data_IF_733916968338
#
_entry.id   IF_733916968338
#
_cell.length_a   1.000
_cell.length_b   1.000
_cell.length_c   1.000
_cell.angle_alpha   90.00
_cell.angle_beta   90.00
_cell.angle_gamma   90.00
#
_symmetry.space_group_name_H-M   'P 1'
#
loop_
_entity.id
_entity.type
_entity.pdbx_description
1 polymer ?
#
# COMPACT_ATOMS: atom_id res chain seq x y z
N UNK A 1 -32.94 30.32 -0.79
CA UNK A 1 -31.82 28.57 -0.42
C UNK A 1 -30.99 27.82 -0.94
N UNK A 2 -29.95 28.92 -1.69
CA UNK A 2 -28.79 28.48 -2.16
C UNK A 2 -27.45 29.02 -1.33
N UNK A 3 -27.64 30.55 -0.50
CA UNK A 3 -26.98 30.95 0.03
C UNK A 3 -26.95 30.37 1.28
N UNK A 4 -28.24 30.16 1.79
CA UNK A 4 -28.13 29.23 3.20
C UNK A 4 -27.31 27.49 3.30
N UNK A 5 -27.56 26.86 1.96
CA UNK A 5 -26.81 25.77 2.16
C UNK A 5 -25.01 26.26 2.16
N UNK A 6 -24.79 27.29 1.24
CA UNK A 6 -23.14 27.64 0.48
C UNK A 6 -22.78 27.87 2.56
N UNK A 7 -23.54 28.38 3.43
CA UNK A 7 -23.10 28.70 4.43
C UNK A 7 -23.05 27.92 5.38
N UNK A 8 -23.61 26.89 5.38
CA UNK A 8 -24.28 25.57 5.77
C UNK A 8 -22.67 24.57 5.48
N UNK A 9 -22.50 24.95 4.01
CA UNK A 9 -21.36 24.17 3.72
C UNK A 9 -20.14 24.54 4.43
N UNK A 10 -20.12 26.02 4.46
CA UNK A 10 -19.04 26.72 4.72
C UNK A 10 -18.57 26.40 7.10
N UNK A 11 -19.81 26.05 7.47
CA UNK A 11 -20.02 25.90 8.60
C UNK A 11 -18.99 24.42 8.58
N UNK A 12 -19.56 23.64 7.99
CA UNK A 12 -19.43 22.12 8.19
C UNK A 12 -17.46 22.00 7.57
N UNK A 13 -17.30 23.04 6.89
CA UNK A 13 -15.83 22.69 6.68
C UNK A 13 -15.16 23.12 7.81
N UNK A 14 -15.92 24.33 8.38
CA UNK A 14 -14.85 24.55 9.83
C UNK A 14 -15.14 24.12 11.11
N UNK A 15 -15.60 23.16 10.61
CA UNK A 15 -16.45 22.12 12.11
C UNK A 15 -17.00 22.73 13.10
N UNK A 16 -17.31 23.90 12.70
CA UNK A 16 -18.01 25.02 13.73
C UNK A 16 -19.57 24.64 14.70
N UNK A 17 -19.38 22.72 15.61
CA UNK A 17 -20.38 22.07 15.99
C UNK A 17 -21.46 23.10 16.83
N UNK A 18 -21.28 23.82 17.35
CA UNK A 18 -22.02 24.88 18.37
C UNK A 18 -23.06 25.35 17.73
N UNK A 19 -22.70 26.20 15.70
CA UNK A 19 -23.20 26.70 15.74
C UNK A 19 -24.23 26.01 14.61
N UNK A 20 -23.66 24.58 14.33
CA UNK A 20 -24.75 23.97 13.67
C UNK A 20 -25.54 23.22 14.00
N UNK A 21 -25.58 22.79 15.64
CA UNK A 21 -26.38 22.38 16.50
C UNK A 21 -27.42 23.18 16.43
N UNK A 22 -27.08 24.55 17.03
CA UNK A 22 -28.14 25.80 16.83
C UNK A 22 -28.68 25.95 16.04
N UNK A 23 -28.29 25.79 14.81
CA UNK A 23 -29.27 25.50 13.82
C UNK A 23 -30.09 24.78 13.16
N UNK A 24 -29.77 23.47 13.80
CA UNK A 24 -30.75 22.46 13.68
C UNK A 24 -31.70 22.41 15.02
N UNK A 25 -31.79 22.95 16.57
CA UNK A 25 -32.54 23.11 17.54
C UNK A 25 -33.29 23.98 17.11
N UNK A 26 -32.89 25.03 16.34
CA UNK A 26 -33.95 26.23 16.05
C UNK A 26 -34.62 26.24 15.08
N UNK A 27 -34.62 24.79 14.21
CA UNK A 27 -35.07 24.65 12.54
C UNK A 27 -35.28 25.61 12.17
N UNK A 28 -33.83 26.14 12.43
CA UNK A 28 -33.54 27.17 10.91
C UNK A 28 -32.80 26.25 9.53
N UNK A 29 -32.26 24.76 10.00
CA UNK A 29 -32.30 23.91 9.13
C UNK A 29 -32.81 22.80 8.78
N UNK A 30 -33.07 22.12 7.85
CA UNK A 30 -34.14 20.99 7.92
C UNK A 30 -33.09 20.07 7.28
N UNK A 31 -33.51 18.31 7.30
CA UNK A 31 -32.80 17.55 7.03
C UNK A 31 -32.71 17.97 5.75
N UNK A 32 -33.13 18.03 4.59
CA UNK A 32 -33.34 18.31 3.19
C UNK A 32 -31.60 19.48 2.78
N UNK A 33 -32.15 20.26 3.51
CA UNK A 33 -30.70 21.46 3.78
C UNK A 33 -29.66 20.37 3.66
N UNK A 34 -29.36 20.07 5.03
CA UNK A 34 -28.38 19.25 5.84
C UNK A 34 -27.07 18.38 4.51
N UNK A 35 -28.36 17.67 4.01
CA UNK A 35 -28.27 16.57 2.99
C UNK A 35 -27.68 17.03 1.58
N UNK A 36 -28.28 18.31 1.30
CA UNK A 36 -27.58 18.93 0.69
C UNK A 36 -26.35 19.99 0.10
N UNK A 37 -25.81 19.88 1.37
CA UNK A 37 -24.82 20.62 1.91
C UNK A 37 -24.03 20.03 2.11
N UNK A 38 -24.22 18.21 2.52
CA UNK A 38 -23.08 17.82 2.62
C UNK A 38 -22.53 16.55 1.20
N UNK A 39 -23.83 16.92 0.63
CA UNK A 39 -23.73 16.34 -0.68
C UNK A 39 -22.22 17.37 -1.98
N UNK A 40 -22.45 18.98 -1.41
CA UNK A 40 -21.71 19.67 -1.90
C UNK A 40 -20.74 19.93 -1.11
N UNK A 41 -20.52 19.06 0.22
CA UNK A 41 -18.94 19.72 0.77
C UNK A 41 -18.00 17.97 0.09
N UNK A 42 -17.91 16.97 -0.12
CA UNK A 42 -17.53 15.82 -0.45
C UNK A 42 -16.75 16.15 -1.58
N UNK A 43 -17.14 17.05 -2.88
CA UNK A 43 -15.89 17.41 -3.51
C UNK A 43 -14.59 18.31 -2.89
N UNK A 44 -15.17 19.08 -2.25
CA UNK A 44 -14.35 19.88 -1.99
C UNK A 44 -13.35 19.94 -0.50
N UNK A 45 -13.42 19.42 0.30
CA UNK A 45 -12.55 19.10 1.23
C UNK A 45 -12.99 18.05 2.76
N UNK A 46 -12.20 17.42 3.21
CA UNK A 46 -12.45 16.53 4.63
C UNK A 46 -13.12 17.31 5.46
N UNK A 47 -14.24 17.09 6.61
CA UNK A 47 -14.42 16.81 7.93
C UNK A 47 -12.91 16.66 9.05
N UNK A 48 -12.75 17.04 9.49
CA UNK A 48 -11.74 16.85 10.70
C UNK A 48 -12.12 16.44 11.98
N UNK A 49 -13.32 16.95 12.78
CA UNK A 49 -13.68 16.97 13.81
C UNK A 49 -15.01 16.04 14.01
N UNK A 50 -14.26 15.01 15.22
CA UNK A 50 -15.53 13.63 15.26
C UNK A 50 -16.36 13.84 15.80
N UNK A 51 -16.66 15.20 16.76
CA UNK A 51 -17.73 15.57 17.06
C UNK A 51 -18.62 15.77 16.20
N UNK A 52 -18.34 16.47 15.01
CA UNK A 52 -19.37 17.04 14.16
C UNK A 52 -19.68 15.34 13.45
N UNK A 53 -19.21 14.78 13.56
CA UNK A 53 -19.09 13.36 12.77
C UNK A 53 -20.37 12.73 14.18
N UNK A 54 -20.11 12.53 14.88
CA UNK A 54 -21.06 11.68 16.44
C UNK A 54 -21.98 12.64 15.67
N UNK A 55 -22.24 14.33 15.72
CA UNK A 55 -23.15 14.72 15.73
C UNK A 55 -24.10 13.94 14.44
N UNK A 56 -23.57 14.45 13.50
CA UNK A 56 -24.35 13.91 12.20
C UNK A 56 -24.84 12.41 12.15
N UNK A 57 -23.97 11.93 12.37
CA UNK A 57 -24.49 10.14 12.38
C UNK A 57 -26.10 10.16 13.18
N UNK A 58 -25.86 10.87 14.62
CA UNK A 58 -27.35 10.86 15.46
C UNK A 58 -27.95 11.81 14.74
N UNK A 59 -28.05 12.63 14.05
CA UNK A 59 -28.77 13.55 13.69
C UNK A 59 -29.99 12.41 12.11
N UNK A 60 -28.93 12.36 11.37
CA UNK A 60 -28.74 11.80 9.96
C UNK A 60 -29.51 9.87 10.30
N UNK A 61 -29.15 9.45 11.09
CA UNK A 61 -30.14 8.11 11.74
C UNK A 61 -31.35 8.02 10.55
N UNK A 62 -31.75 6.98 9.84
CA UNK A 62 -32.68 6.62 9.75
C UNK A 62 -33.68 7.54 8.37
N UNK A 63 -32.39 9.01 7.59
CA UNK A 63 -32.69 9.56 6.80
C UNK A 63 -31.90 9.96 5.77
N UNK A 64 -30.15 9.42 6.15
CA UNK A 64 -29.87 9.72 5.35
C UNK A 64 -30.06 8.83 4.33
N UNK A 65 -29.70 9.20 2.72
CA UNK A 65 -29.31 8.16 1.88
C UNK A 65 -28.10 7.65 1.50
N UNK A 66 -27.81 6.65 1.03
CA UNK A 66 -26.73 5.46 1.00
C UNK A 66 -25.21 6.17 0.46
N UNK A 67 -25.52 6.55 -0.81
CA UNK A 67 -24.10 7.36 -0.85
C UNK A 67 -24.05 8.30 -0.37
N UNK A 68 -24.89 9.32 -0.04
CA UNK A 68 -23.97 10.38 1.15
C UNK A 68 -23.40 9.39 2.40
N UNK A 69 -24.04 8.90 3.24
CA UNK A 69 -23.30 7.85 4.19
C UNK A 69 -22.16 7.61 4.04
N UNK A 70 -22.13 6.68 2.46
CA UNK A 70 -20.06 6.01 2.36
C UNK A 70 -19.68 7.41 2.63
N UNK A 71 -19.99 8.26 1.63
CA UNK A 71 -19.39 9.16 1.76
C UNK A 71 -19.10 9.69 3.12
N UNK A 72 -19.90 9.81 3.93
CA UNK A 72 -19.50 10.59 5.67
C UNK A 72 -18.16 9.58 5.76
N UNK A 73 -18.52 8.15 5.95
CA UNK A 73 -18.18 7.05 6.28
C UNK A 73 -16.93 6.87 6.16
N UNK A 74 -16.54 7.12 4.34
CA UNK A 74 -15.33 7.77 4.08
C UNK A 74 -14.29 8.86 4.65
N UNK A 75 -14.70 10.07 4.64
CA UNK A 75 -14.50 10.75 5.52
C UNK A 75 -14.26 10.83 6.59
N UNK A 76 -14.82 10.19 7.52
CA UNK A 76 -14.84 10.25 9.25
C UNK A 76 -13.28 9.13 9.25
N UNK A 77 -13.45 7.85 8.39
CA UNK A 77 -11.94 7.13 8.29
C UNK A 77 -10.74 7.86 7.68
N UNK A 78 -10.71 8.86 6.91
CA UNK A 78 -9.70 9.36 6.21
C UNK A 78 -9.24 10.75 7.42
N UNK A 79 -9.99 10.63 8.21
CA UNK A 79 -9.80 11.69 9.88
C UNK A 79 -8.79 10.66 10.85
N UNK A 80 -8.96 9.81 10.69
CA UNK A 80 -8.39 8.65 11.61
C UNK A 80 -6.87 9.01 12.09
N UNK A 81 -6.27 8.97 11.30
CA UNK A 81 -4.57 9.06 11.71
C UNK A 81 -5.00 10.42 12.57
N UNK A 82 -4.94 10.94 12.44
CA UNK A 82 -5.20 12.41 13.13
C UNK A 82 -5.98 12.15 14.50
N UNK A 83 -6.74 11.49 14.86
CA UNK A 83 -8.26 11.05 15.63
C UNK A 83 -7.55 10.21 16.33
N UNK A 84 -6.81 8.99 16.15
CA UNK A 84 -6.33 7.67 16.69
C UNK A 84 -6.82 7.84 18.15
N UNK A 85 -6.55 8.45 19.07
CA UNK A 85 -6.97 8.74 20.33
C UNK A 85 -8.27 9.33 20.66
N UNK A 86 -8.85 9.80 20.49
CA UNK A 86 -10.33 10.60 20.08
C UNK A 86 -11.24 9.48 20.60
N UNK A 87 -12.00 9.81 22.23
CA UNK A 87 -12.79 8.87 22.70
C UNK A 87 -14.33 8.19 22.08
N UNK A 88 -15.01 9.19 20.79
CA UNK A 88 -15.97 9.05 20.24
C UNK A 88 -15.16 8.20 18.79
N UNK A 89 -14.43 8.50 18.66
CA UNK A 89 -14.21 7.55 17.61
C UNK A 89 -14.74 6.30 17.37
N UNK A 90 -14.12 5.21 18.42
CA UNK A 90 -14.95 3.97 18.12
C UNK A 90 -16.14 3.60 18.03
N UNK A 91 -16.96 4.23 18.76
CA UNK A 91 -18.59 4.36 18.82
C UNK A 91 -19.19 5.30 17.54
N UNK A 92 -18.64 6.45 17.24
CA UNK A 92 -18.82 6.61 16.14
C UNK A 92 -18.37 6.05 14.61
N UNK A 93 -17.48 5.37 14.52
CA UNK A 93 -17.15 4.39 13.30
C UNK A 93 -17.80 3.48 13.63
N UNK A 94 -18.61 2.45 14.81
CA UNK A 94 -19.32 1.15 14.94
C UNK A 94 -21.04 2.02 14.58
N UNK A 95 -21.20 2.96 14.75
CA UNK A 95 -22.85 3.76 14.29
C UNK A 95 -22.90 3.78 13.10
N UNK A 96 -21.77 4.35 12.12
CA UNK A 96 -21.77 4.53 11.23
C UNK A 96 -21.83 3.55 10.11
N UNK A 97 -21.19 1.98 10.67
CA UNK A 97 -21.00 1.28 10.20
C UNK A 97 -22.50 0.12 10.52
N UNK A 98 -23.50 0.24 11.24
CA UNK A 98 -24.68 0.08 12.09
C UNK A 98 -25.74 0.58 10.69
N UNK A 99 -25.38 2.05 10.92
CA UNK A 99 -26.52 2.71 9.80
C UNK A 99 -26.36 1.71 7.97
N UNK A 100 -25.24 1.06 8.45
CA UNK A 100 -25.36 0.46 6.71
C UNK A 100 -24.07 1.25 5.50
N UNK A 101 -23.67 1.82 6.27
CA UNK A 101 -22.41 2.73 5.83
C UNK A 101 -21.54 1.24 5.44
N UNK A 102 -21.00 1.37 4.07
CA UNK A 102 -20.17 0.85 3.19
C UNK A 102 -18.55 1.77 2.87
N UNK A 103 -17.66 0.88 2.70
CA UNK A 103 -16.28 1.79 1.72
C UNK A 103 -15.91 0.62 1.54
N UNK A 104 -15.08 0.62 0.17
CA UNK A 104 -13.69 -0.56 0.29
C UNK A 104 -13.17 -0.48 0.81
N UNK A 105 -12.42 -1.73 1.46
CA UNK A 105 -11.31 -1.81 1.92
C UNK A 105 -10.40 -1.07 1.75
N UNK A 106 -9.80 -0.31 2.18
CA UNK A 106 -8.75 0.91 1.42
C UNK A 106 -7.35 0.85 2.81
N UNK A 107 -6.68 1.97 2.18
CA UNK A 107 -5.60 2.14 3.71
C UNK A 107 -5.66 3.11 4.77
N UNK A 108 -7.01 3.86 4.83
CA UNK A 108 -7.07 4.01 6.13
C UNK A 108 -8.27 3.04 6.96
N UNK A 109 -8.84 2.36 6.62
CA UNK A 109 -9.45 1.34 6.96
C UNK A 109 -8.69 0.11 7.87
N UNK A 110 -7.47 0.03 6.93
CA UNK A 110 -6.31 -1.29 7.28
C UNK A 110 -6.05 -0.31 8.23
N UNK A 111 -5.50 0.84 8.86
CA UNK A 111 -5.20 1.46 9.75
C UNK A 111 -5.93 1.30 10.95
N UNK A 112 -7.04 1.40 11.17
CA UNK A 112 -7.63 1.14 12.36
C UNK A 112 -7.37 0.19 13.16
N UNK A 113 -8.05 -0.02 14.77
CA UNK A 113 -7.71 -0.98 15.78
C UNK A 113 -8.45 -2.81 14.98
N UNK A 114 -7.47 -3.14 15.21
CA UNK A 114 -8.18 -4.45 14.43
C UNK A 114 -9.55 -4.96 14.94
N UNK A 115 -10.18 -4.57 16.30
CA UNK A 115 -11.80 -4.69 16.49
C UNK A 115 -12.81 -3.86 15.72
N UNK A 116 -12.15 -2.85 15.50
CA UNK A 116 -13.35 -2.05 14.62
C UNK A 116 -12.68 -2.41 13.12
N UNK A 117 -11.63 -3.08 12.69
CA UNK A 117 -11.71 -3.55 11.13
C UNK A 117 -12.34 -4.87 11.06
N UNK A 118 -12.32 -5.39 11.98
CA UNK A 118 -13.41 -6.62 11.99
C UNK A 118 -14.75 -6.52 12.36
N UNK A 119 -15.36 -5.25 13.04
CA UNK A 119 -16.50 -4.66 12.88
C UNK A 119 -16.64 -4.36 11.71
N UNK A 120 -15.89 -3.69 10.89
CA UNK A 120 -16.67 -3.35 9.81
C UNK A 120 -16.54 -4.58 8.85
N UNK A 121 -16.12 -5.91 9.07
CA UNK A 121 -16.35 -6.80 8.50
C UNK A 121 -17.32 -7.63 8.62
N UNK A 122 -17.31 -7.43 9.38
CA UNK A 122 -18.86 -8.23 9.99
C UNK A 122 -20.10 -7.29 9.56
N UNK A 123 -20.59 -5.76 8.71
CA UNK A 123 -21.02 -5.31 8.70
C UNK A 123 -21.79 -5.03 6.62
N UNK A 124 -20.33 -5.25 6.19
CA UNK A 124 -19.71 -5.11 4.96
C UNK A 124 -19.08 -6.52 4.05
N UNK A 125 -19.28 -6.25 2.98
CA UNK A 125 -18.68 -7.12 2.18
C UNK A 125 -17.11 -7.05 1.74
N UNK A 126 -16.25 -8.29 2.01
CA UNK A 126 -14.68 -7.75 2.35
C UNK A 126 -14.59 -7.60 0.75
N UNK A 127 -14.55 -6.11 0.22
CA UNK A 127 -13.83 -5.72 -1.42
C UNK A 127 -12.27 -5.32 -1.31
N UNK A 128 -11.58 -5.61 -1.18
CA UNK A 128 -10.29 -5.61 -1.40
C UNK A 128 -9.73 -5.43 -2.73
N UNK A 129 -9.61 -4.25 -3.22
CA UNK A 129 -8.54 -4.33 -4.82
C UNK A 129 -6.52 -4.67 -4.03
N UNK A 130 -6.30 -5.08 -5.25
CA UNK A 130 -4.79 -5.78 -5.10
C UNK A 130 -4.26 -4.72 -4.52
N UNK A 131 -4.15 -3.38 -4.26
CA UNK A 131 -3.51 -1.78 -3.85
C UNK A 131 -3.57 -1.95 -2.28
N UNK A 132 -4.48 -2.08 -1.75
CA UNK A 132 -5.08 -2.93 -0.31
C UNK A 132 -4.37 -3.97 -0.06
N UNK A 133 -4.50 -5.23 -0.70
CA UNK A 133 -3.60 -6.30 -0.10
C UNK A 133 -2.22 -5.91 0.08
N UNK A 134 -1.35 -5.40 -1.11
CA UNK A 134 0.00 -4.92 -1.05
C UNK A 134 0.20 -3.97 -0.05
N UNK A 135 -0.55 -3.36 0.46
CA UNK A 135 -0.51 -2.03 1.61
C UNK A 135 -0.44 -3.16 2.97
N UNK A 136 -1.58 -3.61 2.68
CA UNK A 136 -1.95 -4.27 3.55
C UNK A 136 -1.43 -5.15 4.82
N UNK A 137 -0.41 -6.09 4.21
CA UNK A 137 0.85 -6.66 4.05
C UNK A 137 1.95 -6.08 5.13
N UNK A 138 2.18 -5.33 5.38
CA UNK A 138 3.28 -4.49 6.00
C UNK A 138 3.08 -3.98 7.28
N UNK A 139 4.53 -3.44 7.90
CA UNK A 139 4.57 -3.73 9.30
C UNK A 139 3.58 -2.42 10.51
N UNK A 140 3.32 -2.10 9.60
CA UNK A 140 2.74 -0.65 10.61
C UNK A 140 0.80 -1.39 10.83
N UNK A 141 0.65 -2.11 10.54
CA UNK A 141 -0.68 -2.99 10.45
C UNK A 141 -0.51 -3.53 11.34
N UNK A 142 -1.92 -4.26 12.35
CA UNK A 142 -2.22 -5.00 13.33
C UNK A 142 -2.06 -6.64 12.49
N UNK A 143 -1.18 -7.20 13.65
CA UNK A 143 -1.05 -8.41 12.92
C UNK A 143 -2.45 -9.61 12.64
N UNK A 144 -3.21 -9.47 13.10
CA UNK A 144 -4.81 -9.66 13.08
C UNK A 144 -5.43 -9.42 11.46
N UNK A 145 -5.15 -8.42 11.44
CA UNK A 145 -5.63 -7.67 10.12
C UNK A 145 -4.93 -8.25 8.97
N UNK A 146 -3.58 -8.13 9.39
CA UNK A 146 -2.34 -9.16 8.03
C UNK A 146 -2.99 -10.23 8.08
N UNK A 147 -2.88 -11.25 9.22
CA UNK A 147 -3.45 -12.10 8.64
C UNK A 147 -4.50 -12.93 7.75
N UNK A 148 -5.72 -11.70 8.32
CA UNK A 148 -7.04 -11.89 7.23
C UNK A 148 -6.61 -11.46 5.93
N UNK A 149 -6.09 -10.25 5.74
CA UNK A 149 -5.29 -9.75 4.28
C UNK A 149 -5.09 -10.65 3.58
N UNK A 150 -3.91 -11.76 4.76
CA UNK A 150 -2.99 -12.86 3.70
C UNK A 150 -3.71 -14.10 3.70
N UNK A 151 -4.83 -14.06 4.24
CA UNK A 151 -5.91 -15.58 4.28
C UNK A 151 -6.45 -15.05 3.09
N UNK A 152 -7.28 -13.51 3.26
CA UNK A 152 -8.01 -13.36 1.88
C UNK A 152 -7.02 -13.63 0.19
N UNK A 153 -6.13 -12.60 0.23
CA UNK A 153 -5.19 -12.59 -0.81
C UNK A 153 -5.16 -14.13 -1.39
N UNK A 154 -4.66 -15.60 -0.21
CA UNK A 154 -4.37 -16.80 -0.47
C UNK A 154 -6.28 -17.38 -1.31
N UNK A 155 -6.97 -17.02 -1.21
CA UNK A 155 -8.04 -17.29 -1.56
C UNK A 155 -8.54 -16.97 -2.56
N UNK A 156 -8.25 -15.79 -2.99
CA UNK A 156 -8.46 -15.30 -4.85
C UNK A 156 -7.44 -14.56 -5.60
N UNK A 157 -5.89 -15.11 -5.04
CA UNK A 157 -4.62 -14.85 -5.59
C UNK A 157 -4.89 -15.07 -7.48
N UNK A 158 -5.86 -16.04 -7.75
CA UNK A 158 -6.08 -16.68 -9.11
C UNK A 158 -6.22 -15.89 -9.84
N UNK A 159 -7.46 -14.67 -9.21
CA UNK A 159 -7.93 -13.74 -10.19
C UNK A 159 -6.78 -12.76 -10.35
N UNK A 160 -5.78 -12.64 -10.15
CA UNK A 160 -4.68 -11.74 -10.01
C UNK A 160 -3.76 -11.72 -11.17
N UNK A 161 -3.00 -10.26 -11.83
CA UNK A 161 -1.69 -11.24 -12.73
C UNK A 161 -0.65 -11.38 -12.01
N UNK A 162 0.42 -12.02 -12.50
CA UNK A 162 1.61 -11.92 -12.22
C UNK A 162 2.19 -10.95 -11.70
N UNK A 163 2.27 -9.70 -12.26
CA UNK A 163 3.25 -8.37 -11.46
C UNK A 163 2.34 -8.15 -10.12
N UNK A 164 1.04 -8.57 -9.91
CA UNK A 164 0.21 -7.91 -8.71
C UNK A 164 0.76 -9.15 -7.67
N UNK A 165 0.60 -10.33 -8.22
CA UNK A 165 1.29 -11.43 -7.26
C UNK A 165 2.40 -11.33 -6.83
N UNK A 166 3.57 -10.55 -7.66
CA UNK A 166 5.26 -10.38 -7.08
C UNK A 166 5.26 -8.88 -6.33
N UNK A 167 4.36 -8.23 -6.53
CA UNK A 167 4.50 -7.14 -5.98
C UNK A 167 3.62 -7.51 -4.29
N UNK A 168 2.73 -8.66 -3.91
CA UNK A 168 2.73 -9.24 -2.72
C UNK A 168 3.62 -9.33 -2.28
N UNK A 169 3.72 -10.53 -3.13
CA UNK A 169 5.04 -11.26 -2.40
C UNK A 169 6.53 -10.65 -1.77
N UNK A 170 7.20 -9.64 -3.11
CA UNK A 170 8.00 -8.60 -2.36
C UNK A 170 7.57 -8.12 -1.40
N UNK A 171 6.10 -6.83 -0.97
CA UNK A 171 6.08 -6.74 0.20
C UNK A 171 6.02 -7.28 1.48
N UNK A 172 5.51 -8.71 0.90
CA UNK A 172 6.05 -9.57 2.65
C UNK A 172 7.29 -9.89 2.68
N UNK A 173 8.43 -10.20 1.59
CA UNK A 173 9.63 -10.34 1.48
C UNK A 173 9.97 -9.38 2.72
N UNK A 174 9.84 -7.41 2.48
CA UNK A 174 9.98 -6.43 2.90
C UNK A 174 9.81 -6.35 4.43
N UNK A 175 8.36 -6.88 4.96
CA UNK A 175 7.82 -7.20 6.37
C UNK A 175 8.90 -7.79 7.16
N UNK A 176 10.00 -8.84 6.78
CA UNK A 176 10.74 -9.59 7.26
C UNK A 176 9.59 -10.91 7.91
N UNK A 177 8.28 -11.28 7.54
CA UNK A 177 7.86 -12.17 8.01
C UNK A 177 7.88 -13.34 7.34
N UNK A 178 8.49 -14.02 7.66
CA UNK A 178 9.51 -15.33 7.05
C UNK A 178 7.86 -16.01 6.92
N UNK A 179 6.83 -16.28 7.75
CA UNK A 179 5.57 -17.41 7.51
C UNK A 179 5.40 -16.94 6.13
N UNK A 180 4.81 -15.66 5.98
CA UNK A 180 3.76 -15.27 5.07
C UNK A 180 4.41 -15.47 3.58
N UNK A 181 5.89 -14.78 3.40
CA UNK A 181 7.00 -14.71 2.34
C UNK A 181 7.08 -15.97 1.84
N UNK A 182 7.55 -17.21 3.21
CA UNK A 182 7.48 -18.89 2.33
C UNK A 182 6.01 -19.22 2.01
N UNK A 183 5.17 -19.10 2.46
CA UNK A 183 3.71 -19.57 2.00
C UNK A 183 3.62 -19.21 0.44
N UNK A 184 3.87 -17.69 0.72
CA UNK A 184 3.52 -16.70 -0.89
C UNK A 184 4.39 -17.13 -1.93
N UNK A 185 5.65 -17.67 -1.85
CA UNK A 185 6.64 -18.38 -2.71
C UNK A 185 6.46 -18.98 -3.41
N UNK A 186 5.25 -20.36 -2.37
CA UNK A 186 4.82 -21.32 -3.40
C UNK A 186 4.24 -21.23 -4.72
N UNK A 187 3.22 -19.85 -4.54
CA UNK A 187 2.74 -19.14 -5.45
C UNK A 187 3.33 -18.73 -6.74
N UNK A 188 4.55 -18.28 -6.20
CA UNK A 188 5.73 -17.77 -7.31
C UNK A 188 5.91 -19.06 -8.42
N UNK A 189 6.76 -19.73 -7.55
CA UNK A 189 7.12 -21.01 -8.07
C UNK A 189 6.37 -21.84 -8.84
N UNK A 190 4.56 -21.74 -8.61
CA UNK A 190 3.84 -22.33 -9.62
C UNK A 190 3.39 -21.81 -10.58
N UNK A 191 3.54 -20.36 -10.79
CA UNK A 191 3.66 -19.38 -11.07
C UNK A 191 5.05 -19.53 -12.72
N UNK A 192 6.12 -19.68 -12.14
CA UNK A 192 7.50 -19.30 -12.62
C UNK A 192 8.01 -18.06 -12.15
N UNK A 193 7.60 -17.16 -11.12
CA UNK A 193 7.66 -15.88 -11.06
C UNK A 193 9.03 -15.63 -10.02
N UNK A 194 10.15 -17.06 -9.85
CA UNK A 194 10.98 -16.71 -9.26
C UNK A 194 12.09 -16.18 -9.21
N UNK A 195 12.52 -15.94 -10.80
CA UNK A 195 13.48 -14.68 -10.88
C UNK A 195 13.08 -13.31 -11.07
N UNK A 196 11.53 -12.70 -11.37
CA UNK A 196 10.91 -12.15 -11.28
C UNK A 196 11.03 -11.21 -10.21
N UNK A 197 10.87 -12.03 -8.92
CA UNK A 197 10.60 -11.71 -7.35
C UNK A 197 11.87 -11.51 -7.08
N UNK A 198 12.98 -12.05 -8.02
CA UNK A 198 14.12 -12.15 -6.21
C UNK A 198 14.57 -11.25 -7.66
N UNK A 199 15.07 -10.94 -8.94
CA UNK A 199 15.39 -9.57 -9.29
C UNK A 199 14.74 -8.20 -8.64
N UNK A 200 13.72 -7.76 -8.37
CA UNK A 200 13.11 -6.80 -7.88
C UNK A 200 13.27 -6.77 -6.29
N UNK A 201 13.40 -8.14 -5.50
CA UNK A 201 13.89 -8.19 -4.17
C UNK A 201 14.99 -6.83 -4.03
N UNK A 202 16.49 -7.43 -4.73
CA UNK A 202 17.82 -7.33 -5.35
C UNK A 202 17.22 -5.56 -5.52
N UNK A 203 16.60 -5.21 -7.01
CA UNK A 203 16.39 -4.20 -7.45
C UNK A 203 15.95 -2.82 -6.36
N UNK A 204 14.93 -3.07 -5.52
CA UNK A 204 15.66 -2.07 -4.13
C UNK A 204 15.86 -2.50 -2.87
N UNK A 205 17.31 -1.90 -3.64
CA UNK A 205 18.56 -2.16 -2.47
C UNK A 205 18.71 -3.17 -1.20
N UNK A 206 18.48 -4.53 -1.83
CA UNK A 206 18.82 -5.41 -0.97
C UNK A 206 19.65 -6.37 -1.45
N UNK A 207 20.92 -6.25 -0.59
CA UNK A 207 22.00 -7.51 -0.78
C UNK A 207 21.17 -9.50 -0.93
N UNK A 208 21.92 -10.36 -1.31
CA UNK A 208 22.07 -11.55 -1.05
C UNK A 208 22.07 -12.06 0.19
N UNK A 209 21.79 -12.37 0.59
CA UNK A 209 21.85 -13.21 2.46
C UNK A 209 21.26 -14.74 2.78
N UNK A 210 21.39 -14.95 3.97
CA UNK A 210 21.02 -16.37 3.86
C UNK A 210 19.64 -16.47 4.04
N UNK A 211 18.45 -15.23 4.54
CA UNK A 211 16.91 -15.11 4.23
C UNK A 211 16.75 -15.51 2.56
N UNK A 212 17.54 -15.00 1.80
CA UNK A 212 16.87 -14.66 0.03
C UNK A 212 17.90 -15.82 -0.39
N UNK A 213 19.06 -16.25 0.00
CA UNK A 213 20.06 -17.08 -1.00
C UNK A 213 19.06 -18.15 -1.63
N UNK A 214 18.18 -19.14 -0.61
CA UNK A 214 17.46 -20.55 -1.16
C UNK A 214 16.81 -20.21 -2.78
N UNK A 215 16.12 -18.91 -2.48
CA UNK A 215 15.52 -19.07 -3.49
C UNK A 215 16.04 -17.89 -5.07
N UNK A 216 17.55 -17.67 -4.75
CA UNK A 216 18.23 -17.40 -5.27
C UNK A 216 18.96 -18.44 -6.11
N UNK A 217 19.41 -19.26 -5.40
CA UNK A 217 19.77 -20.23 -6.41
C UNK A 217 18.59 -21.25 -6.85
N UNK A 218 17.39 -21.29 -5.89
CA UNK A 218 16.15 -21.95 -7.48
C UNK A 218 15.82 -20.71 -8.50
N UNK A 219 16.69 -19.93 -9.22
CA UNK A 219 16.34 -19.03 -10.10
C UNK A 219 17.31 -19.45 -11.25
N UNK A 220 16.59 -19.60 -12.36
CA UNK A 220 17.00 -20.38 -13.93
C UNK A 220 17.85 -19.32 -14.41
N UNK A 221 18.34 -17.49 -13.66
CA UNK A 221 19.00 -16.90 -13.60
C UNK A 221 20.13 -16.47 -12.84
N UNK A 222 20.47 -17.77 -12.21
CA UNK A 222 21.14 -17.58 -10.63
C UNK A 222 22.31 -17.26 -11.08
N UNK A 223 23.32 -17.08 -12.05
CA UNK A 223 24.33 -16.73 -12.02
C UNK A 223 24.34 -15.23 -12.32
N UNK A 224 23.42 -14.22 -13.48
CA UNK A 224 22.65 -13.31 -13.89
C UNK A 224 23.15 -12.70 -12.41
N UNK A 225 21.77 -13.21 -11.78
CA UNK A 225 21.05 -12.50 -10.63
C UNK A 225 22.50 -11.91 -9.32
N UNK A 226 23.24 -12.97 -9.32
CA UNK A 226 24.92 -13.16 -8.58
C UNK A 226 25.69 -12.07 -8.90
N UNK A 227 25.67 -12.35 -9.75
CA UNK A 227 26.48 -10.93 -10.75
C UNK A 227 26.36 -9.31 -10.63
N UNK A 228 24.49 -9.16 -10.46
CA UNK A 228 24.14 -8.12 -10.16
C UNK A 228 24.06 -8.19 -8.55
N UNK A 229 24.27 -8.97 -7.91
CA UNK A 229 24.44 -8.48 -6.26
C UNK A 229 25.95 -8.00 -6.19
N UNK A 230 26.79 -8.40 -6.71
CA UNK A 230 27.86 -8.43 -6.42
C UNK A 230 28.04 -6.72 -7.32
N UNK A 231 27.76 -6.51 -8.64
CA UNK A 231 27.92 -5.26 -8.86
C UNK A 231 27.68 -4.41 -8.02
N UNK A 232 26.05 -4.46 -7.73
CA UNK A 232 25.47 -3.66 -6.43
C UNK A 232 26.56 -2.98 -4.91
N UNK A 233 26.82 -4.62 -5.08
CA UNK A 233 27.91 -4.27 -3.36
C UNK A 233 28.94 -3.77 -3.76
N UNK A 234 30.00 -3.62 -5.10
CA UNK A 234 30.55 -3.18 -5.47
C UNK A 234 30.71 -1.21 -5.62
N UNK A 235 29.02 -0.77 -5.82
CA UNK A 235 28.97 0.53 -5.99
C UNK A 235 28.35 1.37 -4.58
N UNK A 236 28.43 0.29 -3.36
CA UNK A 236 28.42 0.67 -1.66
C UNK A 236 29.37 1.84 -1.88
N UNK A 237 29.34 2.71 -0.99
CA UNK A 237 30.23 3.34 -0.96
C UNK A 237 31.26 2.92 0.87
N UNK A 238 30.74 1.97 1.38
CA UNK A 238 31.36 1.27 2.27
C UNK A 238 32.26 0.01 2.10
N UNK A 239 32.38 -0.05 0.85
CA UNK A 239 33.49 -1.58 0.50
C UNK A 239 34.59 -1.87 1.65
N UNK A 240 34.67 -2.89 2.05
CA UNK A 240 36.29 -3.08 2.97
C UNK A 240 37.34 -2.59 1.71
N UNK A 241 38.21 -2.44 2.12
CA UNK A 241 39.28 -2.03 1.16
C UNK A 241 39.86 -3.34 0.74
N UNK A 242 39.93 -4.47 1.27
CA UNK A 242 40.91 -5.56 1.08
C UNK A 242 39.38 -6.55 -0.01
N UNK A 243 38.74 -6.30 -0.48
CA UNK A 243 37.61 -7.25 -1.45
C UNK A 243 38.00 -6.96 -3.03
N UNK A 244 39.09 -7.89 -3.48
CA UNK A 244 39.98 -7.14 -4.82
C UNK A 244 39.07 -7.75 -5.54
N UNK A 245 38.11 -8.39 -5.41
CA UNK A 245 36.87 -8.77 -6.68
C UNK A 245 35.85 -7.41 -6.96
N UNK A 246 35.72 -7.07 -5.63
CA UNK A 246 34.51 -5.93 -5.75
C UNK A 246 35.34 -4.57 -5.95
N UNK A 247 36.49 -4.54 -5.82
CA UNK A 247 37.24 -3.40 -6.58
C UNK A 247 37.53 -3.35 -7.95
N UNK A 248 38.12 -4.56 -8.42
CA UNK A 248 37.66 -5.06 -10.17
C UNK A 248 36.47 -4.64 -10.57
N UNK A 249 35.58 -5.13 -10.14
CA UNK A 249 34.39 -5.12 -10.38
C UNK A 249 33.81 -3.26 -10.84
N UNK A 250 34.32 -2.56 -9.42
CA UNK A 250 33.87 -0.91 -9.52
C UNK A 250 34.59 -0.59 -10.71
N UNK A 251 36.61 -1.23 -10.53
CA UNK A 251 37.26 -0.46 -11.76
C UNK A 251 36.46 -0.86 -12.80
N UNK A 252 35.99 -1.61 -13.52
CA UNK A 252 35.31 -2.39 -14.57
C UNK A 252 34.10 -1.59 -14.94
N UNK A 253 32.92 -1.45 -14.27
CA UNK A 253 31.95 0.25 -14.88
C UNK A 253 32.09 1.17 -14.33
N UNK A 254 33.19 1.46 -13.47
CA UNK A 254 33.00 3.31 -13.33
C UNK A 254 34.36 3.56 -14.82
N UNK A 255 35.55 2.43 -15.11
CA UNK A 255 35.96 2.87 -16.28
C UNK A 255 35.55 2.56 -17.63
N UNK A 256 34.27 2.01 -17.94
CA UNK A 256 33.62 1.84 -19.16
C UNK A 256 32.54 2.51 -19.44
N UNK A 257 32.21 3.32 -19.84
CA UNK A 257 31.00 4.26 -20.32
C UNK A 257 30.17 3.23 -20.89
N UNK A 258 30.19 2.40 -21.19
CA UNK A 258 29.30 1.64 -21.86
C UNK A 258 28.64 0.58 -20.77
N UNK A 259 29.26 -0.19 -19.86
CA UNK A 259 29.12 -0.82 -18.94
C UNK A 259 28.69 0.13 -17.61
N UNK A 260 28.69 1.53 -17.31
CA UNK A 260 28.19 2.54 -16.71
C UNK A 260 26.57 3.04 -16.52
N UNK A 261 26.44 3.07 -18.36
CA UNK A 261 25.06 3.13 -18.72
C UNK A 261 24.41 2.11 -18.57
N UNK A 262 24.61 0.87 -18.77
CA UNK A 262 24.02 -0.51 -18.31
C UNK A 262 23.65 -0.53 -17.26
N UNK A 263 24.58 -0.11 -16.40
CA UNK A 263 24.27 -0.53 -14.73
C UNK A 263 23.22 0.70 -14.07
N UNK A 264 23.34 1.75 -14.59
CA UNK A 264 22.21 2.76 -14.23
C UNK A 264 20.74 2.83 -14.65
N UNK A 265 20.99 2.32 -16.21
CA UNK A 265 19.71 1.70 -16.39
C UNK A 265 18.90 0.46 -15.73
N UNK A 266 19.85 -0.38 -15.01
CA UNK A 266 19.59 -1.60 -13.76
C UNK A 266 18.79 -1.09 -12.32
N UNK A 267 20.18 0.13 -12.05
CA UNK A 267 19.80 0.77 -10.73
C UNK A 267 18.51 1.66 -10.42
N UNK A 268 17.20 1.33 -11.22
CA UNK A 268 16.15 2.51 -10.56
C UNK A 268 15.03 1.79 -11.60
N UNK A 269 15.17 0.15 -12.15
CA UNK A 269 14.15 -0.33 -13.12
C UNK A 269 13.66 -1.33 -11.88
N UNK A 270 11.89 -1.51 -11.82
CA UNK A 270 11.60 -2.52 -11.50
C UNK A 270 11.16 -3.45 -12.34
N UNK A 271 11.56 -5.05 -11.89
CA UNK A 271 10.94 -5.81 -13.20
C UNK A 271 9.66 -6.35 -13.44
N UNK A 272 9.28 -6.54 -14.58
CA UNK A 272 7.93 -6.51 -14.64
C UNK A 272 8.14 -7.76 -15.93
N UNK A 273 6.53 -8.70 -16.15
CA UNK A 273 7.07 -9.66 -16.94
C UNK A 273 7.17 -8.89 -18.57
N UNK A 274 7.00 -7.95 -18.84
CA UNK A 274 6.80 -7.31 -20.18
C UNK A 274 8.29 -6.55 -20.21
N UNK A 275 8.99 -6.59 -19.21
CA UNK A 275 10.48 -5.88 -19.05
C UNK A 275 11.51 -6.65 -19.18
N UNK A 276 10.94 -8.00 -18.39
CA UNK A 276 12.03 -9.03 -17.85
C UNK A 276 13.32 -9.45 -18.98
N UNK A 277 13.03 -10.08 -20.08
CA UNK A 277 13.85 -10.30 -20.91
C UNK A 277 14.71 -9.39 -21.10
N UNK A 278 14.60 -8.23 -21.14
CA UNK A 278 15.15 -6.80 -21.34
C UNK A 278 16.39 -7.03 -20.34
N UNK A 279 15.83 -6.46 -19.54
CA UNK A 279 16.63 -6.63 -18.04
C UNK A 279 17.35 -7.98 -17.81
N UNK A 280 16.88 -9.08 -18.20
CA UNK A 280 18.25 -9.94 -18.09
C UNK A 280 19.29 -9.92 -19.08
N UNK A 281 18.52 -9.33 -20.18
CA UNK A 281 19.84 -9.43 -21.60
C UNK A 281 21.09 -7.97 -21.11
N UNK A 282 20.16 -6.74 -20.16
CA UNK A 282 21.19 -6.10 -19.59
C UNK A 282 21.91 -6.28 -18.79
N UNK A 283 21.70 -7.67 -18.34
CA UNK A 283 22.94 -8.15 -17.11
C UNK A 283 23.56 -9.27 -17.73
N UNK A 284 23.13 -9.67 -18.45
CA UNK A 284 23.70 -10.60 -19.46
C UNK A 284 25.28 -10.09 -20.67
N UNK A 285 24.68 -8.79 -20.75
CA UNK A 285 25.53 -8.08 -21.71
C UNK A 285 26.57 -7.39 -20.94
N UNK A 286 26.76 -7.37 -19.26
CA UNK A 286 27.49 -6.59 -18.34
C UNK A 286 28.05 -7.72 -17.78
N UNK A 287 27.99 -8.67 -17.42
CA UNK A 287 28.53 -10.02 -17.07
C UNK A 287 29.71 -10.35 -18.59
N UNK A 288 29.25 -10.52 -19.33
CA UNK A 288 30.07 -10.66 -20.98
C UNK A 288 31.40 -9.67 -21.24
N UNK A 289 31.03 -8.26 -20.85
CA UNK A 289 32.05 -7.19 -21.04
C UNK A 289 32.84 -7.47 -19.58
N UNK A 290 32.55 -7.89 -18.49
CA UNK A 290 33.49 -7.59 -17.63
C UNK A 290 34.34 -8.86 -17.88
N UNK A 291 33.78 -10.50 -18.71
CA UNK A 291 34.60 -11.59 -18.23
C UNK A 291 35.80 -11.00 -19.55
N UNK A 292 35.51 -10.47 -20.62
CA UNK A 292 36.21 -9.84 -21.80
C UNK A 292 37.02 -8.81 -21.26
N UNK A 293 37.22 -8.07 -20.19
CA UNK A 293 37.71 -7.25 -19.85
C UNK A 293 39.21 -7.36 -18.50
N UNK A 294 39.25 -9.20 -18.84
CA UNK A 294 39.83 -9.77 -17.87
C UNK A 294 41.37 -10.34 -19.02
N UNK A 295 40.57 -10.67 -20.22
CA UNK A 295 41.76 -11.05 -20.98
C UNK A 295 42.43 -9.76 -22.03
#
# INVERSE_FOLDING_TARGET
MANKIDGLVSLLKTGNLVIIDMLIESHCVNDEMLLSALQRLYPRKYMKNIDLFWMLANYLEGIIDKETLDKLFFNFVSAYPGNKCHEKFSPCFMKLCDMGAQSEIWYDIINVTADLFFYHLSKNEPFSDIYTIKRGICDNIDDKICHWIFGYFMSVHQNYNNNDVCGVVITAYYKKDKSYFEKLMQIVYDRKLNDIVMLNILSNNTFIDNYNMKYILDCDFCDEIIFLDRLRQSSTKSLPKNNDDLNKLRSFWTSNSNAMKIYEKLEYRSVYDENFDEYVNDIVTLMEMFQTDEF
#
